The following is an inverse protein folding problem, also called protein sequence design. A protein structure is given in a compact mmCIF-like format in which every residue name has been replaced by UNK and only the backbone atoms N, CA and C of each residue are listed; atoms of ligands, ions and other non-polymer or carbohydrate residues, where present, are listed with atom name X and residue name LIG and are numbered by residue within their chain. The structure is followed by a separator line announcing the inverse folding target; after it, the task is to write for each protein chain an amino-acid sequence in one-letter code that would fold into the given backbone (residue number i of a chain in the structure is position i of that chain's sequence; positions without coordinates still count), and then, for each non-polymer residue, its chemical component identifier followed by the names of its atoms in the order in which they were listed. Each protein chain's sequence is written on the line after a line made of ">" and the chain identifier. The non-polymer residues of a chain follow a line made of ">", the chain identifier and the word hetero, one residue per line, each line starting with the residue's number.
data_IF_557242736183
#
_entry.id   IF_557242736183
#
_cell.length_a   1.000
_cell.length_b   1.000
_cell.length_c   1.000
_cell.angle_alpha   90.00
_cell.angle_beta   90.00
_cell.angle_gamma   90.00
#
_symmetry.space_group_name_H-M   'P 1'
#
loop_
_entity.id
_entity.type
_entity.pdbx_description
1 polymer ?
#
# COMPACT_ATOMS: atom_id res chain seq x y z
N UNK A 1 14.99 -13.81 -19.20
CA UNK A 1 13.66 -13.88 -18.69
C UNK A 1 13.37 -14.40 -17.18
N UNK A 2 14.35 -15.28 -16.41
CA UNK A 2 14.45 -15.10 -15.15
C UNK A 2 14.83 -14.00 -14.60
N UNK A 3 16.10 -13.38 -15.01
CA UNK A 3 16.40 -11.97 -14.09
C UNK A 3 15.34 -11.07 -14.48
N UNK A 4 14.52 -11.13 -15.35
CA UNK A 4 12.89 -10.01 -15.09
C UNK A 4 12.19 -10.20 -14.56
N UNK A 5 11.51 -11.72 -13.88
CA UNK A 5 10.91 -12.08 -12.88
C UNK A 5 11.87 -11.66 -11.65
N UNK A 6 13.05 -12.20 -11.40
CA UNK A 6 13.83 -11.70 -10.30
C UNK A 6 13.69 -10.19 -9.45
N UNK A 7 14.04 -9.32 -10.79
CA UNK A 7 13.86 -7.88 -10.66
C UNK A 7 12.50 -7.42 -10.21
N UNK A 8 11.56 -7.72 -11.15
CA UNK A 8 9.62 -8.04 -11.00
C UNK A 8 9.24 -8.33 -9.48
N UNK A 9 10.19 -9.31 -8.43
CA UNK A 9 10.04 -9.19 -7.46
C UNK A 9 10.72 -8.71 -6.25
N UNK A 10 11.88 -7.87 -6.78
CA UNK A 10 12.72 -6.89 -5.99
C UNK A 10 11.95 -6.07 -5.12
N UNK A 11 12.22 -5.33 -4.42
CA UNK A 11 11.58 -4.05 -3.71
C UNK A 11 12.53 -2.84 -3.80
N UNK A 12 11.99 -1.44 -4.40
CA UNK A 12 12.27 -0.65 -5.52
C UNK A 12 13.08 0.16 -4.64
N UNK A 13 13.54 -0.09 -3.42
CA UNK A 13 14.23 0.99 -2.43
C UNK A 13 15.23 0.34 -2.73
N UNK A 14 15.97 -0.68 -2.61
CA UNK A 14 16.82 -1.64 -3.15
C UNK A 14 18.45 -0.99 -4.42
N UNK A 15 17.16 -0.19 -4.81
CA UNK A 15 17.21 0.52 -6.59
C UNK A 15 17.05 2.18 -6.70
N UNK A 16 16.90 2.59 -5.07
CA UNK A 16 17.27 3.89 -5.08
C UNK A 16 16.14 4.48 -5.47
N UNK A 17 14.86 3.69 -6.25
CA UNK A 17 14.03 3.79 -6.36
C UNK A 17 12.55 4.33 -5.21
N UNK A 18 12.34 5.72 -4.79
CA UNK A 18 11.64 5.76 -3.55
C UNK A 18 9.86 5.38 -3.59
N UNK A 19 9.60 4.27 -4.39
CA UNK A 19 8.49 3.68 -4.92
C UNK A 19 7.89 2.33 -3.79
N UNK A 20 6.49 2.30 -3.30
CA UNK A 20 6.62 0.90 -2.57
C UNK A 20 6.45 0.28 -3.43
N UNK A 21 6.32 0.00 -4.80
CA UNK A 21 5.82 -1.31 -6.23
C UNK A 21 6.58 -0.54 -7.48
N UNK A 22 7.19 -1.44 -8.06
CA UNK A 22 7.42 -1.45 -9.56
C UNK A 22 5.94 -1.40 -10.77
N UNK A 23 6.59 -0.41 -11.03
CA UNK A 23 5.57 -0.13 -12.69
C UNK A 23 5.46 -1.17 -13.20
N UNK A 24 4.95 -1.56 -14.63
CA UNK A 24 5.35 -1.71 -15.66
C UNK A 24 6.64 -1.24 -16.37
N UNK A 25 6.03 0.26 -16.49
CA UNK A 25 7.35 0.93 -16.96
C UNK A 25 8.18 1.39 -16.01
N UNK A 26 8.44 1.20 -14.97
CA UNK A 26 9.57 1.08 -14.09
C UNK A 26 10.18 -0.01 -14.32
N UNK A 27 10.11 -1.16 -14.19
CA UNK A 27 10.44 -2.70 -14.58
C UNK A 27 11.00 -2.34 -16.10
N UNK A 28 10.29 -2.13 -17.24
CA UNK A 28 11.12 -1.80 -18.08
C UNK A 28 12.36 -1.06 -18.36
N UNK A 29 11.88 0.31 -17.91
CA UNK A 29 12.69 0.89 -17.78
C UNK A 29 14.66 0.63 -17.32
N UNK A 30 13.99 -0.17 -16.03
CA UNK A 30 15.31 -0.75 -15.51
C UNK A 30 15.76 -1.72 -16.17
N UNK A 31 15.15 -3.32 -16.53
CA UNK A 31 15.34 -3.81 -17.51
C UNK A 31 16.53 -3.56 -18.49
N UNK A 32 15.96 -2.46 -19.15
CA UNK A 32 17.03 -1.45 -20.11
C UNK A 32 17.80 -1.01 -19.55
N UNK A 33 18.08 -0.43 -18.22
CA UNK A 33 18.94 0.24 -17.78
C UNK A 33 19.88 -0.88 -17.11
N UNK A 34 19.56 -2.10 -16.56
CA UNK A 34 20.90 -2.78 -16.47
C UNK A 34 21.20 -3.86 -17.85
N UNK A 35 20.27 -3.97 -18.76
CA UNK A 35 21.07 -4.57 -20.25
C UNK A 35 20.38 -5.73 -19.61
N UNK A 36 19.44 -6.13 -19.32
CA UNK A 36 19.18 -7.45 -18.90
C UNK A 36 18.41 -8.20 -20.58
N UNK A 37 17.74 -7.44 -21.15
CA UNK A 37 17.73 -7.38 -22.18
C UNK A 37 18.40 -6.03 -23.45
N UNK A 38 18.46 -6.12 -24.54
CA UNK A 38 18.51 -5.07 -25.21
C UNK A 38 17.54 -4.73 -25.78
N UNK A 39 16.47 -5.03 -26.30
CA UNK A 39 15.08 -4.02 -26.80
C UNK A 39 13.98 -5.10 -26.26
N UNK A 40 13.10 -4.97 -25.87
CA UNK A 40 11.61 -5.25 -25.31
C UNK A 40 10.65 -4.46 -25.52
N UNK A 41 9.44 -4.37 -25.87
CA UNK A 41 7.90 -3.62 -25.54
C UNK A 41 7.64 -3.90 -24.14
N UNK A 42 7.01 -2.76 -23.89
CA UNK A 42 6.00 -3.01 -22.64
C UNK A 42 5.19 -4.11 -22.06
N UNK A 43 4.53 -4.49 -23.29
CA UNK A 43 3.05 -5.43 -23.85
C UNK A 43 3.96 -6.77 -23.40
N UNK A 44 4.99 -6.79 -24.06
CA UNK A 44 5.80 -8.15 -23.87
C UNK A 44 6.28 -8.40 -22.47
N UNK A 45 6.99 -7.40 -21.94
CA UNK A 45 7.16 -7.91 -20.65
C UNK A 45 6.13 -8.00 -19.34
N UNK A 46 4.83 -6.88 -19.94
CA UNK A 46 3.58 -7.55 -18.99
C UNK A 46 3.00 -8.90 -19.23
N UNK A 47 2.97 -9.07 -20.74
CA UNK A 47 3.20 -10.78 -21.08
C UNK A 47 3.55 -11.54 -20.31
N UNK A 48 5.24 -11.64 -20.06
CA UNK A 48 5.89 -12.87 -19.32
C UNK A 48 5.69 -12.29 -18.20
N UNK A 49 5.46 -11.18 -17.70
CA UNK A 49 5.05 -11.59 -15.92
C UNK A 49 3.70 -11.83 -15.57
N UNK A 50 3.27 -11.30 -16.34
CA UNK A 50 1.43 -12.27 -16.34
C UNK A 50 0.88 -13.47 -16.90
N UNK A 51 2.08 -14.34 -17.53
CA UNK A 51 2.19 -15.70 -17.46
C UNK A 51 2.39 -16.46 -16.29
N UNK A 52 3.23 -16.13 -15.83
CA UNK A 52 3.88 -16.33 -14.44
C UNK A 52 3.08 -15.84 -12.93
N UNK A 53 2.08 -15.45 -13.55
CA UNK A 53 1.17 -14.55 -12.52
C UNK A 53 1.67 -13.38 -11.93
N UNK A 54 2.79 -13.24 -11.73
CA UNK A 54 3.72 -11.98 -11.29
C UNK A 54 3.19 -10.61 -11.73
N UNK A 55 2.35 -10.23 -10.56
CA UNK A 55 1.78 -8.33 -10.95
C UNK A 55 2.35 -7.53 -9.77
N UNK A 56 3.53 -7.33 -10.12
CA UNK A 56 4.27 -6.10 -9.08
C UNK A 56 3.36 -4.56 -8.48
N UNK A 57 2.14 -4.38 -9.83
CA UNK A 57 1.66 -3.21 -9.45
C UNK A 57 -0.05 -3.74 -8.86
N UNK A 58 0.25 -4.75 -8.86
CA UNK A 58 -1.64 -5.49 -8.54
C UNK A 58 -1.62 -5.71 -6.86
N UNK A 59 -0.38 -6.39 -6.40
CA UNK A 59 -0.49 -6.51 -5.18
C UNK A 59 0.10 -5.43 -4.28
N UNK A 60 -0.72 -4.99 -3.60
CA UNK A 60 -0.58 -3.97 -1.95
C UNK A 60 0.22 -4.23 -1.08
N UNK A 61 1.37 -3.96 -1.10
CA UNK A 61 2.17 -3.91 -0.17
C UNK A 61 2.16 -2.26 0.69
N UNK A 62 0.89 -2.97 1.10
CA UNK A 62 0.36 -1.37 1.35
C UNK A 62 1.32 -0.35 2.60
N UNK A 63 2.18 -1.24 3.78
CA UNK A 63 3.24 -1.19 4.89
C UNK A 63 4.23 -1.97 4.86
N UNK A 64 5.22 -1.46 4.85
CA UNK A 64 6.60 -2.26 4.92
C UNK A 64 6.94 -1.55 5.98
N UNK A 65 7.30 -1.71 7.29
CA UNK A 65 7.70 -1.45 8.15
C UNK A 65 8.75 -1.79 7.85
N UNK A 66 9.91 -0.69 7.81
CA UNK A 66 11.34 -0.45 8.10
C UNK A 66 12.05 0.17 9.20
N UNK A 67 11.02 0.55 9.81
CA UNK A 67 11.38 0.86 11.15
C UNK A 67 12.03 -0.43 12.49
N UNK A 68 12.81 -1.09 12.89
CA UNK A 68 13.08 -2.28 13.90
C UNK A 68 11.97 -1.68 15.01
N UNK A 69 11.66 -0.25 15.07
CA UNK A 69 10.93 0.03 16.19
C UNK A 69 9.37 -0.08 15.84
N UNK A 70 9.15 -0.06 14.46
CA UNK A 70 7.55 0.00 13.96
C UNK A 70 6.72 -0.41 14.69
N UNK A 71 7.09 -1.86 15.49
CA UNK A 71 6.14 -2.65 15.79
C UNK A 71 5.78 -2.04 17.33
N UNK A 72 6.65 -1.51 18.11
CA UNK A 72 6.69 -0.78 18.80
C UNK A 72 5.77 0.71 18.89
N UNK A 73 6.47 1.48 18.01
CA UNK A 73 5.46 2.89 17.27
C UNK A 73 4.09 2.45 16.95
N UNK A 74 3.50 1.43 16.46
CA UNK A 74 2.57 1.36 15.21
C UNK A 74 1.07 0.80 16.30
N UNK A 75 1.54 0.86 17.61
CA UNK A 75 0.46 0.39 18.45
C UNK A 75 -0.03 -1.35 18.27
N UNK A 76 -0.90 -1.70 18.93
CA UNK A 76 -1.70 -2.98 18.59
C UNK A 76 -2.41 -2.91 17.34
N UNK A 77 -1.97 -3.66 16.26
CA UNK A 77 -2.47 -3.63 15.09
C UNK A 77 -3.95 -4.56 14.72
N UNK A 78 -4.12 -5.15 15.84
CA UNK A 78 -5.73 -5.01 16.47
C UNK A 78 -6.76 -3.83 16.71
N UNK A 79 -6.01 -2.95 16.99
CA UNK A 79 -6.72 -1.22 17.56
C UNK A 79 -6.38 -0.31 16.35
N UNK A 80 -5.94 -0.59 15.04
CA UNK A 80 -5.88 -0.30 13.77
C UNK A 80 -7.17 0.47 13.49
N UNK A 81 -8.52 -0.12 13.33
CA UNK A 81 -10.10 -0.28 13.20
C UNK A 81 -10.90 0.87 14.29
N UNK A 82 -9.62 1.37 15.48
CA UNK A 82 -9.43 2.29 16.23
C UNK A 82 -9.41 3.99 15.74
N UNK A 83 -8.41 3.98 14.62
CA UNK A 83 -7.55 4.81 14.72
C UNK A 83 -8.08 5.66 13.80
N UNK A 84 -7.97 7.01 14.25
CA UNK A 84 -9.07 7.95 13.22
C UNK A 84 -8.50 7.92 12.15
N UNK A 85 -6.77 8.12 12.15
CA UNK A 85 -6.27 8.99 11.06
C UNK A 85 -6.28 7.46 9.57
N UNK A 86 -7.24 6.32 10.11
CA UNK A 86 -7.42 5.22 9.12
C UNK A 86 -8.66 5.54 8.38
N UNK A 87 -9.51 5.67 9.06
CA UNK A 87 -11.05 6.90 8.83
C UNK A 87 -10.39 8.00 7.89
N UNK A 88 -10.24 8.79 8.41
CA UNK A 88 -9.61 10.09 7.15
C UNK A 88 -8.83 9.18 5.99
N UNK A 89 -8.15 8.23 6.09
CA UNK A 89 -7.49 7.70 4.29
C UNK A 89 -8.24 6.84 3.99
N UNK A 90 -9.12 6.32 4.26
CA UNK A 90 -10.37 5.46 3.67
C UNK A 90 -11.20 6.44 2.66
N UNK A 91 -11.39 7.61 3.49
CA UNK A 91 -12.56 8.80 3.17
C UNK A 91 -11.25 9.48 1.92
N UNK A 92 -10.00 9.75 2.19
CA UNK A 92 -9.35 10.45 0.75
C UNK A 92 -9.12 9.66 0.03
N UNK A 93 -8.99 7.75 0.09
CA UNK A 93 -8.77 7.07 -1.28
C UNK A 93 -10.00 7.08 -1.83
N UNK A 94 -11.35 7.21 -1.19
CA UNK A 94 -13.02 7.09 -1.89
C UNK A 94 -13.21 8.57 -2.09
N UNK A 95 -12.78 9.69 -1.97
CA UNK A 95 -13.49 10.73 -2.42
C UNK A 95 -12.66 11.58 -3.27
N UNK A 96 -10.65 11.13 -3.06
CA UNK A 96 -10.26 12.29 -3.25
C UNK A 96 -9.33 11.36 -4.33
N UNK A 97 -9.01 10.20 -3.96
CA UNK A 97 -8.21 9.27 -5.06
C UNK A 97 -8.81 8.40 -5.77
N UNK A 98 -10.09 8.35 -5.63
CA UNK A 98 -11.23 7.22 -6.71
C UNK A 98 -11.42 8.62 -8.05
N UNK A 99 -11.47 7.94 -9.18
CA UNK A 99 -10.64 7.03 -9.91
C UNK A 99 -8.85 7.91 -9.46
N UNK A 100 -8.27 7.02 -9.27
CA UNK A 100 -6.68 7.65 -9.45
C UNK A 100 -5.79 8.09 -10.25
N UNK A 101 -6.75 9.37 -10.75
CA UNK A 101 -5.94 9.97 -12.75
C UNK A 101 -5.79 11.34 -11.88
N UNK A 102 -4.38 11.49 -11.94
CA UNK A 102 -3.56 13.04 -11.61
C UNK A 102 -3.13 13.46 -12.95
N UNK A 103 -3.04 14.67 -13.50
CA UNK A 103 -2.01 14.97 -14.30
C UNK A 103 -0.83 15.69 -14.00
N UNK A 104 -0.24 15.56 -12.66
CA UNK A 104 0.64 15.99 -11.90
C UNK A 104 1.17 15.58 -10.86
N UNK A 105 2.19 14.90 -10.08
CA UNK A 105 2.11 15.23 -8.69
C UNK A 105 1.45 16.93 -7.28
N UNK A 106 1.79 17.86 -8.50
CA UNK A 106 1.54 19.05 -7.81
C UNK A 106 0.08 19.10 -7.90
N UNK A 107 -0.69 18.66 -8.85
CA UNK A 107 -2.47 18.72 -9.34
C UNK A 107 -2.78 17.50 -7.89
N UNK A 108 -1.85 16.62 -7.32
CA UNK A 108 -2.42 15.40 -6.60
C UNK A 108 -2.41 16.42 -4.96
N UNK A 109 -0.98 17.44 -4.79
CA UNK A 109 -1.23 17.92 -3.74
C UNK A 109 -1.93 18.96 -3.40
N UNK A 110 -2.59 19.51 -4.35
CA UNK A 110 -3.40 21.13 -4.53
C UNK A 110 -5.02 19.96 -4.11
N UNK A 111 -5.40 18.84 -4.74
CA UNK A 111 -6.27 18.32 -4.57
C UNK A 111 -6.45 18.09 -3.36
N UNK A 112 -5.14 17.67 -2.64
CA UNK A 112 -5.45 16.88 -1.28
C UNK A 112 -5.82 17.86 0.01
N UNK A 113 -4.92 19.27 -0.29
CA UNK A 113 -5.07 20.47 0.13
C UNK A 113 -6.23 20.79 0.36
N UNK A 114 -7.03 20.94 -0.74
CA UNK A 114 -8.41 21.71 -1.11
C UNK A 114 -9.42 20.83 -0.24
N UNK A 115 -9.09 19.55 -0.45
CA UNK A 115 -10.25 18.30 -0.13
C UNK A 115 -9.67 18.52 1.61
N UNK A 116 -8.62 18.70 2.43
CA UNK A 116 -8.71 19.39 3.77
C UNK A 116 -9.38 20.23 4.59
N UNK A 117 -8.94 21.29 3.77
CA UNK A 117 -9.70 22.62 3.41
C UNK A 117 -11.34 22.92 3.91
N UNK A 118 -11.57 21.89 2.64
CA UNK A 118 -13.31 21.63 2.94
C UNK A 118 -13.33 20.60 4.25
N UNK A 119 -12.84 19.53 4.03
CA UNK A 119 -13.23 18.47 5.00
C UNK A 119 -13.32 18.85 6.51
N UNK A 120 -12.01 19.84 6.62
CA UNK A 120 -11.91 20.18 8.50
C UNK A 120 -12.81 21.51 8.71
N UNK A 121 -13.75 21.78 7.15
CA UNK A 121 -15.04 22.89 7.94
C UNK A 121 -16.60 22.00 8.16
N UNK A 122 -15.97 20.62 7.38
CA UNK A 122 -17.64 19.54 7.31
C UNK A 122 -17.93 18.91 8.32
N UNK A 123 -16.00 18.10 9.00
CA UNK A 123 -15.95 17.62 10.14
C UNK A 123 -16.87 17.67 11.03
N UNK A 124 -17.68 17.13 11.45
CA UNK A 124 -18.28 16.66 12.47
C UNK A 124 -17.63 15.38 13.11
N UNK A 125 -17.95 15.72 14.59
CA UNK A 125 -17.55 14.41 16.23
C UNK A 125 -17.99 13.30 14.66
N UNK A 126 -17.24 12.58 14.77
CA UNK A 126 -17.43 10.96 14.33
C UNK A 126 -18.70 10.00 15.54
N UNK A 127 -19.62 9.95 14.72
CA UNK A 127 -20.26 8.91 15.63
C UNK A 127 -20.05 7.49 16.17
N UNK A 128 -19.34 7.18 17.51
CA UNK A 128 -19.03 6.35 17.42
C UNK A 128 -19.40 5.11 18.16
N UNK A 129 -19.92 4.19 17.09
CA UNK A 129 -20.95 2.95 17.21
C UNK A 129 -19.68 1.81 18.01
N UNK A 130 -18.51 1.56 18.02
CA UNK A 130 -17.77 1.02 18.95
C UNK A 130 -18.12 0.90 20.39
N UNK A 131 -18.75 0.25 21.09
CA UNK A 131 -19.40 0.39 22.12
C UNK A 131 -18.30 -0.71 23.64
N UNK A 132 -18.09 -0.85 25.03
CA UNK A 132 -17.18 -1.58 25.17
C UNK A 132 -17.77 -3.08 25.36
N UNK A 133 -19.17 -2.88 25.31
CA UNK A 133 -19.79 -4.12 24.67
C UNK A 133 -19.02 -5.36 23.60
N UNK A 134 -18.81 -4.21 22.30
CA UNK A 134 -18.19 -4.31 21.17
C UNK A 134 -16.53 -4.99 21.69
N UNK A 135 -16.20 -3.91 22.00
CA UNK A 135 -14.60 -4.63 22.84
C UNK A 135 -14.60 -6.22 23.65
N UNK A 136 -15.56 -6.13 24.54
CA UNK A 136 -15.66 -7.68 25.12
C UNK A 136 -16.13 -8.79 24.28
N UNK A 137 -16.72 -8.42 23.18
CA UNK A 137 -16.94 -9.46 22.00
C UNK A 137 -16.07 -9.86 20.95
N UNK A 138 -15.01 -8.59 20.93
CA UNK A 138 -14.04 -9.03 20.21
C UNK A 138 -12.92 -9.58 20.70
N UNK A 139 -12.49 -9.28 22.14
CA UNK A 139 -11.37 -10.05 23.05
C UNK A 139 -11.80 -11.20 23.13
N UNK A 140 -13.47 -12.03 23.73
CA UNK A 140 -13.39 -13.31 23.88
C UNK A 140 -13.34 -14.05 22.04
N UNK A 141 -13.45 -13.47 21.25
CA UNK A 141 -12.87 -13.84 19.58
C UNK A 141 -11.71 -14.19 19.17
N UNK A 142 -10.80 -13.27 19.88
CA UNK A 142 -9.08 -13.81 19.90
C UNK A 142 -8.95 -14.62 20.66
N UNK A 143 -9.37 -14.48 21.69
CA UNK A 143 -8.91 -15.96 23.11
C UNK A 143 -9.55 -17.37 22.52
N UNK A 144 -10.39 -17.69 21.64
CA UNK A 144 -11.09 -18.61 20.87
C UNK A 144 -10.26 -18.96 19.86
N UNK A 145 -9.40 -17.94 18.97
CA UNK A 145 -8.49 -18.50 17.78
C UNK A 145 -7.30 -17.46 18.14
N UNK A 146 -6.62 -18.29 18.79
CA UNK A 146 -5.26 -17.86 18.83
C UNK A 146 -4.64 -17.98 17.90
N UNK A 147 -3.77 -16.53 17.32
CA UNK A 147 -3.14 -16.65 15.66
C UNK A 147 -2.05 -17.34 16.02
N UNK A 148 -1.78 -18.31 15.27
CA UNK A 148 -0.95 -18.94 15.17
C UNK A 148 0.29 -18.46 13.83
N UNK A 149 0.81 -17.16 14.41
CA UNK A 149 2.06 -16.64 13.94
C UNK A 149 3.44 -17.72 14.05
N UNK A 150 3.25 -18.95 13.43
CA UNK A 150 4.74 -19.34 13.42
C UNK A 150 5.13 -18.31 12.39
N UNK A 151 6.64 -17.92 12.79
CA UNK A 151 7.94 -17.40 12.62
C UNK A 151 8.07 -18.33 11.95
N UNK A 152 9.16 -18.53 10.73
CA UNK A 152 10.00 -19.00 10.27
C UNK A 152 11.41 -18.64 10.37
N UNK A 153 11.96 -19.04 10.96
CA UNK A 153 13.70 -18.83 11.13
C UNK A 153 14.28 -18.95 9.89
#
# INVERSE_FOLDING_TARGET
>A
MVEVKALACELPYIHGIPLSRFSINDIHREVLTRGIVAQISGSTLWRWLHSDAIRPWYYRSWIFPRDPAFAEKAGPVHASWLNQIEIFFSIVQRKVLTPNHFESLADLEDRLMKFQDYYEKLAEPFKWKFTRQNLTKLMKKIDQHPTTQKIAA
#
